data_IF_332531398972
#
_entry.id   IF_332531398972
#
_cell.length_a   1.000
_cell.length_b   1.000
_cell.length_c   1.000
_cell.angle_alpha   90.00
_cell.angle_beta   90.00
_cell.angle_gamma   90.00
#
_symmetry.space_group_name_H-M   'P 1'
#
loop_
_entity.id
_entity.type
_entity.pdbx_description
1 polymer ?
#
# COMPACT_ATOMS: atom_id res chain seq x y z
N UNK A 1 53.57 21.90 10.65
CA UNK A 1 52.50 21.60 9.23
C UNK A 1 52.97 20.51 8.87
N UNK A 2 53.47 19.55 8.67
CA UNK A 2 53.53 18.62 7.99
C UNK A 2 52.31 17.62 8.81
N UNK A 3 51.70 17.20 9.77
CA UNK A 3 50.55 16.89 10.65
C UNK A 3 49.24 17.44 10.35
N UNK A 4 49.22 18.60 9.87
CA UNK A 4 47.87 19.46 9.82
C UNK A 4 47.46 19.07 8.45
N UNK A 5 48.13 18.62 7.27
CA UNK A 5 48.07 18.33 6.30
C UNK A 5 47.55 17.01 6.30
N UNK A 6 48.22 15.90 6.78
CA UNK A 6 47.29 14.16 7.05
C UNK A 6 46.17 14.65 7.54
N UNK A 7 45.89 15.35 8.49
CA UNK A 7 44.54 15.59 8.78
C UNK A 7 43.79 15.45 8.07
N UNK A 8 43.65 16.86 7.12
CA UNK A 8 43.17 17.68 6.08
C UNK A 8 42.95 16.00 5.10
N UNK A 9 43.88 15.27 4.18
CA UNK A 9 43.57 14.46 3.68
C UNK A 9 43.08 13.12 3.98
N UNK A 10 42.86 12.84 5.14
CA UNK A 10 41.42 11.49 5.86
C UNK A 10 40.71 12.51 5.62
N UNK A 11 40.12 13.47 6.30
CA UNK A 11 39.13 13.96 5.83
C UNK A 11 38.02 14.22 4.82
N UNK A 12 39.51 14.43 3.86
CA UNK A 12 38.75 14.42 1.89
C UNK A 12 38.70 12.99 1.96
N UNK A 13 39.18 11.90 2.52
CA UNK A 13 39.17 10.30 1.83
C UNK A 13 37.89 10.04 2.55
N UNK A 14 37.20 10.21 3.62
CA UNK A 14 35.77 10.19 4.20
C UNK A 14 34.78 10.93 3.62
N UNK A 15 34.84 12.07 2.95
CA UNK A 15 34.35 13.01 2.49
C UNK A 15 33.34 12.23 0.63
N UNK A 16 34.23 11.78 0.53
CA UNK A 16 34.10 10.85 -0.68
C UNK A 16 32.87 9.41 -0.64
N UNK A 17 33.01 9.33 0.18
CA UNK A 17 31.48 8.50 0.00
C UNK A 17 30.29 8.76 -0.47
N UNK A 18 30.48 10.01 -1.56
CA UNK A 18 29.08 10.00 -1.85
C UNK A 18 28.52 8.46 -2.99
N UNK A 19 27.72 8.37 -2.55
CA UNK A 19 26.54 7.08 -3.05
C UNK A 19 26.22 7.34 -4.57
N UNK A 20 27.32 7.65 -5.78
CA UNK A 20 26.43 7.79 -6.72
C UNK A 20 26.64 6.16 -7.22
N UNK A 21 25.52 5.51 -6.80
CA UNK A 21 24.93 4.85 -7.49
C UNK A 21 24.44 5.09 -8.80
N UNK A 22 24.87 4.62 -9.55
CA UNK A 22 23.98 4.85 -11.19
C UNK A 22 22.48 5.31 -10.84
N UNK A 23 21.86 6.17 -10.93
CA UNK A 23 20.71 5.93 -10.74
C UNK A 23 19.78 4.96 -11.28
N UNK A 24 19.47 3.62 -10.45
CA UNK A 24 18.66 2.86 -10.78
C UNK A 24 17.15 3.32 -10.85
N UNK A 25 17.06 3.41 -12.41
CA UNK A 25 15.36 3.66 -12.75
C UNK A 25 15.13 2.59 -12.98
N UNK A 26 13.43 1.83 -13.10
CA UNK A 26 13.55 0.60 -13.29
C UNK A 26 11.74 0.52 -12.86
N UNK A 27 11.46 -1.18 -13.21
CA UNK A 27 10.14 -1.37 -12.83
C UNK A 27 9.77 -2.71 -12.14
N UNK A 28 9.34 -2.52 -10.84
CA UNK A 28 8.89 -3.90 -10.16
C UNK A 28 7.65 -4.01 -10.63
N UNK A 29 6.96 -5.72 -10.86
CA UNK A 29 5.76 -6.33 -10.71
C UNK A 29 5.74 -6.77 -9.40
N UNK A 30 4.51 -6.57 -8.90
CA UNK A 30 4.24 -7.40 -7.64
C UNK A 30 2.77 -7.69 -7.86
N UNK A 31 2.50 -9.43 -7.59
CA UNK A 31 1.21 -9.78 -7.58
C UNK A 31 0.40 -9.50 -6.11
N UNK A 32 -0.98 -9.69 -6.19
CA UNK A 32 -1.70 -9.34 -5.28
C UNK A 32 -2.43 -10.88 -5.38
N UNK A 33 -2.48 -11.85 -3.95
CA UNK A 33 -2.94 -12.71 -4.35
C UNK A 33 -4.58 -12.66 -3.11
N UNK A 34 -5.72 -12.45 -3.01
CA UNK A 34 -6.81 -12.89 -2.24
C UNK A 34 -7.40 -14.31 -1.79
N UNK A 35 -7.31 -15.05 -0.97
CA UNK A 35 -7.71 -16.01 -0.84
C UNK A 35 -9.35 -16.24 0.47
N UNK A 36 -10.23 -15.87 0.19
CA UNK A 36 -11.63 -15.94 0.87
C UNK A 36 -11.76 -16.58 1.71
N UNK A 37 -11.60 -18.12 1.03
CA UNK A 37 -12.13 -19.33 2.04
C UNK A 37 -10.73 -19.30 3.27
N UNK A 38 -9.40 -18.82 2.80
CA UNK A 38 -8.32 -19.08 4.00
C UNK A 38 -8.35 -18.11 4.64
N UNK A 39 -8.44 -16.83 4.34
CA UNK A 39 -8.78 -15.90 5.63
C UNK A 39 -10.18 -16.17 6.24
N UNK A 40 -10.79 -16.71 5.75
CA UNK A 40 -12.45 -17.16 6.78
C UNK A 40 -12.02 -18.21 7.68
N UNK A 41 -11.75 -19.37 7.11
CA UNK A 41 -11.17 -20.45 7.76
C UNK A 41 -9.87 -20.26 8.96
N UNK A 42 -8.70 -18.98 8.60
CA UNK A 42 -7.76 -18.55 9.66
C UNK A 42 -8.56 -17.39 10.71
N UNK A 43 -9.74 -16.71 10.62
CA UNK A 43 -10.84 -16.07 11.22
C UNK A 43 -11.66 -16.86 11.89
N UNK A 44 -11.33 -18.24 12.29
CA UNK A 44 -12.12 -19.17 12.70
C UNK A 44 -13.54 -19.72 12.25
N UNK A 45 -14.24 -18.72 11.54
CA UNK A 45 -15.73 -18.98 10.52
C UNK A 45 -15.40 -20.68 9.57
N UNK A 46 -16.34 -21.46 10.05
CA UNK A 46 -16.17 -22.58 9.99
C UNK A 46 -17.67 -22.57 8.44
N UNK A 47 -17.19 -22.73 7.48
CA UNK A 47 -18.19 -22.06 6.13
C UNK A 47 -18.80 -23.62 5.50
N UNK A 48 -20.20 -24.11 5.92
CA UNK A 48 -20.84 -24.61 4.85
C UNK A 48 -20.19 -25.36 3.90
N UNK A 49 -20.23 -26.92 3.39
CA UNK A 49 -20.28 -26.92 1.86
C UNK A 49 -20.58 -25.84 0.87
N UNK A 50 -22.26 -25.68 1.48
CA UNK A 50 -22.52 -25.08 0.32
C UNK A 50 -22.38 -23.11 0.29
N UNK A 51 -21.84 -22.69 1.42
CA UNK A 51 -21.23 -21.60 1.45
C UNK A 51 -19.90 -21.49 0.92
N UNK A 52 -19.29 -22.55 1.74
CA UNK A 52 -17.66 -22.70 0.33
C UNK A 52 -18.06 -22.43 -1.17
N UNK A 53 -19.14 -23.56 -1.46
CA UNK A 53 -19.07 -23.59 -3.02
C UNK A 53 -19.52 -22.24 -3.80
N UNK A 54 -20.58 -21.16 -2.60
CA UNK A 54 -20.68 -20.46 -3.27
C UNK A 54 -19.68 -18.82 -2.77
N UNK A 55 -18.58 -18.90 -2.73
CA UNK A 55 -17.62 -17.94 -2.45
C UNK A 55 -16.75 -17.87 -3.31
N UNK A 56 -16.35 -16.96 -4.03
CA UNK A 56 -15.42 -16.52 -4.96
C UNK A 56 -14.36 -16.78 -4.49
N UNK A 57 -13.52 -17.57 -5.67
CA UNK A 57 -12.31 -18.50 -6.23
C UNK A 57 -11.18 -17.35 -5.38
N UNK A 58 -10.03 -17.63 -5.24
CA UNK A 58 -9.06 -17.04 -5.54
C UNK A 58 -8.99 -15.95 -6.31
N UNK A 59 -8.40 -14.83 -5.60
CA UNK A 59 -8.54 -13.51 -7.12
C UNK A 59 -7.17 -13.46 -7.09
N UNK A 60 -6.15 -13.09 -8.27
CA UNK A 60 -4.60 -12.39 -8.72
C UNK A 60 -5.35 -11.16 -9.03
N UNK A 61 -4.49 -9.93 -8.52
CA UNK A 61 -4.07 -9.07 -8.86
C UNK A 61 -2.87 -8.10 -9.45
N UNK A 62 -2.19 -8.38 -10.48
CA UNK A 62 -0.77 -7.67 -10.42
C UNK A 62 -0.96 -5.88 -11.00
N UNK A 63 -0.07 -5.58 -10.44
CA UNK A 63 0.53 -4.17 -9.45
C UNK A 63 2.14 -3.81 -10.42
N UNK A 64 2.44 -2.66 -10.74
CA UNK A 64 3.47 -2.01 -11.05
C UNK A 64 4.17 -1.51 -10.59
N UNK A 65 5.12 -0.92 -9.98
CA UNK A 65 6.03 0.29 -9.67
C UNK A 65 6.86 0.50 -10.67
N UNK A 66 6.97 1.87 -11.11
CA UNK A 66 8.00 2.44 -12.02
C UNK A 66 8.42 3.40 -11.13
N UNK A 67 9.82 3.33 -10.98
CA UNK A 67 10.74 4.30 -10.36
C UNK A 67 12.05 4.74 -10.86
N UNK A 68 12.52 5.88 -10.92
CA UNK A 68 13.66 6.60 -10.89
C UNK A 68 14.11 6.86 -9.77
N UNK A 69 15.13 7.51 -9.03
CA UNK A 69 16.04 8.19 -8.40
C UNK A 69 14.92 8.92 -7.19
N UNK A 70 14.04 9.55 -7.53
CA UNK A 70 13.59 10.56 -7.31
C UNK A 70 11.78 10.68 -6.70
N UNK A 71 11.30 9.69 -7.75
CA UNK A 71 9.83 9.55 -8.03
C UNK A 71 9.09 8.14 -7.96
N UNK A 72 8.09 7.87 -7.99
CA UNK A 72 7.76 6.52 -8.57
C UNK A 72 6.44 6.30 -8.31
N UNK A 73 5.56 5.37 -9.74
CA UNK A 73 4.26 5.27 -9.51
C UNK A 73 3.97 3.96 -9.43
N UNK A 74 3.26 3.45 -8.39
CA UNK A 74 2.50 2.84 -7.94
C UNK A 74 1.06 2.67 -8.82
N UNK A 75 0.60 1.49 -9.68
CA UNK A 75 -0.77 0.98 -10.27
C UNK A 75 -1.18 -0.04 -10.73
N UNK A 76 -2.26 -0.52 -10.37
CA UNK A 76 -2.59 -2.22 -10.82
C UNK A 76 -2.80 -1.75 -12.59
N UNK A 77 -1.91 -2.82 -12.54
CA UNK A 77 -1.64 -3.39 -14.23
C UNK A 77 -2.82 -3.87 -14.55
N UNK A 78 -3.81 -2.50 -15.92
CA UNK A 78 -5.33 -3.24 -16.56
C UNK A 78 -4.89 -4.12 -17.55
N UNK A 79 -4.90 -5.48 -17.20
CA UNK A 79 -5.16 -6.75 -18.29
C UNK A 79 -6.38 -6.43 -19.54
N UNK A 80 -5.40 -6.13 -20.78
CA UNK A 80 -6.38 -6.00 -22.36
C UNK A 80 -8.13 -6.50 -22.41
N UNK A 81 -7.97 -7.94 -21.71
CA UNK A 81 -9.17 -8.25 -21.78
C UNK A 81 -10.04 -8.19 -20.34
N UNK A 82 -10.26 -7.37 -19.60
CA UNK A 82 -11.21 -7.02 -18.60
C UNK A 82 -12.22 -6.14 -19.11
N UNK A 83 -13.11 -6.17 -19.77
CA UNK A 83 -13.72 -5.31 -19.99
C UNK A 83 -14.80 -4.56 -18.80
N UNK A 84 -14.04 -4.73 -17.46
CA UNK A 84 -14.78 -4.29 -16.27
C UNK A 84 -13.92 -3.29 -15.21
N UNK A 85 -14.89 -2.09 -15.91
CA UNK A 85 -15.17 -1.65 -14.72
C UNK A 85 -13.62 -0.85 -14.14
N UNK A 86 -13.20 0.47 -14.16
CA UNK A 86 -12.40 1.24 -12.73
C UNK A 86 -12.93 1.62 -11.74
N UNK A 87 -13.40 0.09 -11.17
CA UNK A 87 -14.17 0.08 -9.86
C UNK A 87 -14.36 -1.05 -9.17
N UNK A 88 -13.18 -1.98 -9.41
CA UNK A 88 -13.00 -3.33 -8.83
C UNK A 88 -11.93 -2.85 -7.37
N UNK A 89 -12.66 -3.24 -6.70
CA UNK A 89 -12.06 -3.61 -4.62
C UNK A 89 -10.89 -3.89 -4.91
N UNK A 90 -9.37 -3.35 -4.63
CA UNK A 90 -8.70 -4.14 -4.23
C UNK A 90 -8.31 -4.37 -2.80
N UNK A 91 -7.60 -5.68 -3.02
CA UNK A 91 -7.80 -6.18 -1.92
C UNK A 91 -6.72 -5.49 -0.89
N UNK A 92 -6.04 -5.84 0.42
CA UNK A 92 -5.70 -5.61 1.22
C UNK A 92 -5.84 -3.63 1.95
N UNK A 93 -6.32 -3.28 2.06
CA UNK A 93 -6.96 -2.63 2.74
C UNK A 93 -7.05 -3.26 4.02
N UNK A 94 -6.34 -3.04 4.86
CA UNK A 94 -6.39 -3.47 6.42
C UNK A 94 -7.42 -2.32 7.02
N UNK A 95 -7.81 -1.14 6.10
CA UNK A 95 -8.82 -0.08 6.22
C UNK A 95 -9.87 -0.19 5.16
N UNK A 96 -10.56 -1.10 4.79
CA UNK A 96 -11.31 -1.24 3.96
C UNK A 96 -11.18 -1.35 2.59
N UNK A 97 -11.89 -1.91 2.17
CA UNK A 97 -11.63 -1.93 0.41
C UNK A 97 -12.60 -0.54 -0.12
N UNK A 98 -12.11 -0.10 -1.01
CA UNK A 98 -12.68 1.69 -1.40
C UNK A 98 -12.05 0.99 -3.17
N UNK A 99 -12.12 2.24 -3.90
CA UNK A 99 -11.50 3.01 -4.90
C UNK A 99 -10.02 2.32 -5.60
N UNK A 100 -10.05 1.46 -6.44
CA UNK A 100 -8.87 1.34 -7.27
C UNK A 100 -7.75 2.84 -7.33
N UNK A 101 -6.91 2.92 -6.32
CA UNK A 101 -5.90 4.21 -6.11
C UNK A 101 -4.45 3.90 -6.75
N UNK A 102 -3.77 4.97 -7.85
CA UNK A 102 -2.87 4.67 -8.48
C UNK A 102 -1.67 5.97 -7.27
N UNK A 103 -0.90 5.45 -6.82
CA UNK A 103 0.36 5.76 -5.55
C UNK A 103 1.35 6.61 -6.59
N UNK A 104 1.90 8.34 -6.56
CA UNK A 104 2.58 8.64 -6.61
C UNK A 104 3.89 9.30 -5.57
N UNK A 105 4.68 8.62 -5.64
CA UNK A 105 5.92 8.85 -4.22
C UNK A 105 6.60 9.86 -4.83
N UNK A 106 7.27 10.60 -3.79
CA UNK A 106 8.68 11.78 -3.88
C UNK A 106 9.03 11.37 -3.15
N UNK A 107 10.26 10.43 -3.10
CA UNK A 107 11.24 9.88 -2.24
C UNK A 107 12.08 11.15 -1.01
N UNK A 108 12.23 11.96 -1.81
CA UNK A 108 13.34 13.28 -1.10
C UNK A 108 11.94 13.91 -0.61
N UNK A 109 10.63 13.88 -0.43
CA UNK A 109 10.08 15.07 0.74
C UNK A 109 9.01 13.77 1.16
N UNK A 110 9.47 12.62 0.91
CA UNK A 110 8.50 11.29 1.39
C UNK A 110 6.92 11.65 1.60
N UNK A 111 6.56 12.14 0.42
CA UNK A 111 5.25 12.57 0.06
C UNK A 111 4.57 11.85 -0.62
N UNK A 112 3.42 11.10 -0.83
CA UNK A 112 2.55 10.54 -1.62
C UNK A 112 1.47 11.15 -2.51
N UNK A 113 1.17 10.83 -3.33
CA UNK A 113 -0.28 11.49 -3.82
C UNK A 113 -0.94 9.94 -4.38
N UNK A 114 -2.41 10.31 -4.13
CA UNK A 114 -3.43 8.87 -4.24
C UNK A 114 -4.35 9.18 -5.59
N UNK A 115 -3.91 8.69 -6.38
CA UNK A 115 -4.81 9.27 -7.48
C UNK A 115 -6.46 8.22 -7.66
N UNK A 116 -7.41 9.01 -7.84
CA UNK A 116 -8.44 7.60 -7.72
C UNK A 116 -9.82 8.65 -8.43
N UNK A 117 -10.46 7.96 -9.52
CA UNK A 117 -11.57 8.34 -9.92
C UNK A 117 -12.74 7.54 -9.20
N UNK A 118 -13.74 9.21 -8.45
CA UNK A 118 -15.09 9.00 -8.11
C UNK A 118 -15.82 9.83 -9.08
N UNK A 119 -16.60 8.62 -9.69
CA UNK A 119 -17.99 9.54 -10.26
C UNK A 119 -17.55 9.89 -11.75
N UNK A 120 -16.38 9.21 -12.89
CA UNK A 120 -15.17 9.67 -13.90
C UNK A 120 -15.10 11.27 -13.39
N UNK A 121 -14.70 11.29 -12.06
CA UNK A 121 -13.87 12.85 -12.02
C UNK A 121 -12.64 12.61 -11.00
N UNK A 122 -11.50 12.54 -11.78
CA UNK A 122 -10.21 12.00 -11.13
C UNK A 122 -9.85 13.14 -9.96
N UNK A 123 -9.56 12.56 -9.04
CA UNK A 123 -9.01 13.25 -7.32
C UNK A 123 -7.98 13.10 -7.22
N UNK A 124 -6.98 13.71 -6.47
CA UNK A 124 -5.70 13.58 -6.17
C UNK A 124 -5.50 13.86 -4.72
N UNK A 125 -5.41 13.27 -4.21
CA UNK A 125 -5.08 13.35 -2.12
C UNK A 125 -3.58 13.52 -1.99
N UNK A 126 -2.92 14.18 -1.14
CA UNK A 126 -1.80 14.36 -0.71
C UNK A 126 -2.11 13.75 0.90
N UNK A 127 -0.86 13.00 1.08
CA UNK A 127 -0.71 12.21 2.34
C UNK A 127 0.87 11.93 2.66
N UNK A 128 0.88 11.39 3.53
CA UNK A 128 2.39 11.25 4.00
C UNK A 128 2.43 9.39 4.48
N UNK A 129 3.93 8.64 3.58
CA UNK A 129 3.52 7.33 4.11
C UNK A 129 3.97 7.54 5.58
N UNK A 130 3.17 6.33 6.38
CA UNK A 130 2.74 5.58 7.79
C UNK A 130 1.56 6.44 8.61
N UNK A 131 1.20 7.14 7.63
CA UNK A 131 -0.35 8.11 8.34
C UNK A 131 -0.95 6.99 8.46
N UNK A 132 -2.10 6.79 9.11
CA UNK A 132 -2.94 6.36 9.41
C UNK A 132 -4.35 7.42 8.60
N UNK A 133 -5.06 7.08 7.68
CA UNK A 133 -5.73 7.76 7.05
C UNK A 133 -7.07 7.81 8.36
N UNK A 134 -7.28 8.91 9.16
CA UNK A 134 -8.49 9.29 9.55
C UNK A 134 -9.61 8.83 9.36
N UNK A 135 -9.93 7.99 8.91
CA UNK A 135 -11.31 7.71 8.46
C UNK A 135 -12.15 7.53 9.30
N UNK A 136 -13.22 8.64 9.84
CA UNK A 136 -14.47 8.47 11.27
C UNK A 136 -15.78 7.59 10.12
N UNK A 137 -15.44 6.31 10.17
CA UNK A 137 -16.66 5.74 9.89
C UNK A 137 -17.63 5.74 10.86
N UNK A 138 -18.85 6.66 10.62
CA UNK A 138 -19.65 6.25 11.86
C UNK A 138 -19.22 6.75 13.38
N UNK A 139 -20.62 6.52 14.26
CA UNK A 139 -20.21 6.84 15.49
C UNK A 139 -19.18 6.18 16.15
N UNK A 140 -17.77 6.44 16.23
CA UNK A 140 -16.54 6.20 17.40
C UNK A 140 -16.26 5.31 16.98
N UNK A 141 -15.32 4.88 15.47
CA UNK A 141 -14.65 4.32 15.39
C UNK A 141 -13.32 4.58 15.93
N UNK A 142 -12.22 3.84 16.81
CA UNK A 142 -11.23 4.07 17.31
C UNK A 142 -10.11 3.65 16.01
N UNK A 143 -9.32 4.95 16.39
CA UNK A 143 -7.96 5.01 15.24
C UNK A 143 -7.05 3.41 15.77
N UNK A 144 -7.32 2.88 14.90
CA UNK A 144 -6.22 1.52 14.71
C UNK A 144 -4.67 1.57 15.64
N UNK A 145 -4.17 1.05 16.70
CA UNK A 145 -2.79 1.24 16.96
C UNK A 145 -2.11 -0.57 16.14
N UNK A 146 -1.40 0.29 15.25
CA UNK A 146 -0.29 -0.26 14.90
C UNK A 146 1.29 -0.41 16.02
N UNK A 147 1.37 -1.68 15.89
CA UNK A 147 2.73 -1.85 16.67
C UNK A 147 3.65 -2.69 15.42
N UNK A 148 5.16 -2.07 15.90
CA UNK A 148 6.01 -3.53 14.95
C UNK A 148 6.70 -4.10 15.64
N UNK A 149 6.88 -5.47 15.47
CA UNK A 149 8.38 -6.30 15.96
C UNK A 149 8.84 -6.71 14.83
N UNK A 150 10.42 -5.73 14.77
CA UNK A 150 11.26 -6.60 14.46
C UNK A 150 11.63 -7.92 14.41
N UNK A 151 11.89 -8.68 13.41
CA UNK A 151 12.57 -9.85 13.77
C UNK A 151 13.98 -10.21 12.86
N UNK A 152 14.68 -11.13 13.72
CA UNK A 152 15.97 -11.50 12.71
C UNK A 152 15.88 -12.54 11.66
N UNK A 153 14.57 -12.63 11.35
CA UNK A 153 14.21 -13.42 9.93
C UNK A 153 14.74 -12.30 8.67
N UNK A 154 15.47 -13.44 7.85
CA UNK A 154 15.83 -12.54 6.26
C UNK A 154 15.69 -13.69 5.43
N UNK A 155 14.83 -13.10 4.23
CA UNK A 155 14.51 -14.01 2.94
C UNK A 155 14.97 -13.47 2.09
N UNK A 156 15.42 -14.34 0.94
CA UNK A 156 15.93 -13.63 -0.26
C UNK A 156 14.54 -13.23 -0.97
N UNK A 157 14.27 -12.47 -1.76
CA UNK A 157 12.98 -11.66 -3.14
C UNK A 157 13.91 -11.07 -3.93
N UNK A 158 13.95 -11.64 -5.15
CA UNK A 158 14.59 -11.04 -6.20
C UNK A 158 16.26 -11.13 -6.28
N UNK A 159 16.50 -11.40 -5.34
CA UNK A 159 18.17 -11.71 -5.18
C UNK A 159 18.38 -10.22 -4.24
N UNK A 160 17.46 -9.65 -3.46
CA UNK A 160 17.48 -8.72 -2.09
C UNK A 160 17.30 -9.81 -1.45
N UNK A 161 18.24 -8.95 0.08
CA UNK A 161 18.14 -9.39 1.25
C UNK A 161 16.87 -9.13 1.77
N UNK A 162 15.96 -8.91 1.90
CA UNK A 162 14.78 -8.60 2.76
C UNK A 162 14.97 -9.27 4.62
N UNK A 163 14.59 -8.08 5.03
CA UNK A 163 14.65 -8.48 6.46
C UNK A 163 13.02 -8.31 6.69
N UNK A 164 12.40 -9.14 7.67
CA UNK A 164 11.14 -9.54 8.28
C UNK A 164 10.58 -8.18 9.24
N UNK A 165 9.39 -7.62 9.39
CA UNK A 165 9.25 -6.74 10.30
C UNK A 165 7.69 -7.21 10.34
N UNK A 166 7.16 -7.79 11.80
CA UNK A 166 5.75 -7.77 11.97
C UNK A 166 4.73 -6.68 12.29
N UNK A 167 4.16 -6.38 11.55
CA UNK A 167 3.24 -5.01 12.12
C UNK A 167 1.79 -5.80 12.61
N UNK A 168 1.79 -4.99 14.03
CA UNK A 168 0.40 -5.82 14.79
C UNK A 168 -0.93 -4.76 14.71
N UNK A 169 -1.89 -4.64 13.96
CA UNK A 169 -3.12 -3.54 13.67
C UNK A 169 -3.99 -4.01 14.96
N UNK A 170 -4.08 -3.69 15.57
CA UNK A 170 -5.19 -3.96 16.83
C UNK A 170 -6.36 -2.75 16.87
N UNK A 171 -7.00 -3.22 16.61
CA UNK A 171 -8.79 -2.29 16.17
C UNK A 171 -9.55 -2.76 17.66
N UNK A 172 -10.21 -1.85 18.49
CA UNK A 172 -11.12 -1.81 19.54
C UNK A 172 -12.52 -1.69 18.89
N UNK A 173 -12.99 -2.29 18.75
CA UNK A 173 -14.96 -2.26 18.67
C UNK A 173 -15.53 -2.66 19.22
N UNK A 174 -16.95 -1.57 19.94
CA UNK A 174 -18.14 -1.42 20.75
C UNK A 174 -18.52 -2.47 19.67
N UNK A 175 -19.31 -3.56 20.12
CA UNK A 175 -20.41 -4.38 19.65
C UNK A 175 -20.65 -4.41 21.00
N UNK A 176 -22.31 -4.26 20.68
CA UNK A 176 -23.49 -4.38 22.19
C UNK A 176 -23.46 -3.69 23.17
N UNK A 177 -22.38 -2.69 23.13
CA UNK A 177 -22.09 -2.50 24.76
C UNK A 177 -20.47 -3.39 25.07
N UNK A 178 -20.03 -4.24 24.43
CA UNK A 178 -18.85 -5.10 25.31
C UNK A 178 -17.80 -4.48 24.37
N UNK A 179 -16.45 -4.40 24.63
CA UNK A 179 -15.55 -3.90 24.06
C UNK A 179 -14.79 -4.97 23.53
N UNK A 180 -14.82 -5.20 22.29
CA UNK A 180 -14.19 -6.69 22.09
C UNK A 180 -12.57 -6.16 20.91
N UNK A 181 -11.69 -6.17 20.79
CA UNK A 181 -9.82 -6.12 20.55
C UNK A 181 -9.95 -7.27 19.71
N UNK A 182 -9.47 -6.50 18.34
CA UNK A 182 -9.47 -7.64 17.39
C UNK A 182 -8.14 -7.41 16.72
N UNK A 183 -7.36 -8.49 17.16
CA UNK A 183 -5.60 -8.04 16.81
C UNK A 183 -5.51 -8.69 15.14
N UNK A 184 -4.81 -7.94 14.20
CA UNK A 184 -4.82 -8.47 13.29
C UNK A 184 -3.06 -8.73 12.93
N UNK A 185 -2.31 -9.39 12.61
CA UNK A 185 -0.48 -9.88 12.02
C UNK A 185 -0.65 -9.96 10.91
N UNK A 186 0.21 -8.87 10.32
CA UNK A 186 0.74 -8.95 8.91
C UNK A 186 2.32 -8.65 9.07
N UNK A 187 3.21 -9.86 7.83
CA UNK A 187 4.82 -9.98 7.74
C UNK A 187 4.49 -9.03 6.66
N UNK A 188 5.42 -8.37 7.08
CA UNK A 188 6.37 -7.54 6.09
C UNK A 188 8.04 -7.65 5.47
N UNK A 189 8.05 -7.86 4.29
CA UNK A 189 9.06 -8.11 4.05
C UNK A 189 10.27 -6.86 3.48
N UNK A 190 11.24 -6.55 3.71
CA UNK A 190 11.63 -5.31 3.42
C UNK A 190 12.71 -4.86 2.97
N UNK A 191 13.71 -4.30 2.27
CA UNK A 191 14.84 -4.61 1.72
C UNK A 191 15.56 -2.17 1.85
N UNK A 192 16.51 -2.54 1.89
CA UNK A 192 17.10 -1.05 1.71
C UNK A 192 18.50 -1.01 0.90
N UNK A 193 18.22 -2.21 0.17
CA UNK A 193 19.50 -2.18 -1.26
C UNK A 193 18.87 -1.50 -2.57
N UNK A 194 17.60 -0.91 -2.05
CA UNK A 194 17.06 -0.71 -3.33
C UNK A 194 17.27 1.19 -3.14
N UNK A 195 17.66 1.78 -2.23
CA UNK A 195 18.18 2.96 -2.02
C UNK A 195 17.44 4.03 -1.84
N UNK A 196 15.91 3.51 -1.64
CA UNK A 196 14.42 4.15 -1.45
C UNK A 196 13.44 3.74 -0.91
N UNK A 197 12.54 4.20 -0.09
CA UNK A 197 11.45 4.00 0.68
C UNK A 197 10.17 3.61 -0.07
N UNK A 198 9.84 2.23 0.09
CA UNK A 198 8.28 2.11 -0.65
C UNK A 198 7.64 1.39 -0.06
N UNK A 199 6.61 1.41 0.18
CA UNK A 199 5.33 0.32 0.43
C UNK A 199 3.83 -0.15 -0.77
N UNK A 200 3.89 -0.99 -0.55
CA UNK A 200 2.81 -1.49 -1.93
C UNK A 200 1.40 -1.14 -0.58
N UNK A 201 1.27 -1.14 0.65
CA UNK A 201 0.91 -0.57 1.63
C UNK A 201 1.32 0.57 2.26
N UNK A 202 1.33 1.84 2.00
CA UNK A 202 2.04 2.98 2.43
C UNK A 202 1.64 2.98 4.24
N UNK A 203 0.37 2.38 4.53
CA UNK A 203 -0.13 2.92 5.95
C UNK A 203 0.92 1.97 6.52
N UNK A 204 1.30 0.77 6.42
CA UNK A 204 1.89 -0.23 6.86
C UNK A 204 3.01 0.14 7.67
N UNK A 205 3.69 0.77 6.76
CA UNK A 205 5.64 0.96 6.78
C UNK A 205 5.92 1.72 6.06
N UNK A 206 6.88 2.19 6.95
CA UNK A 206 7.73 3.43 6.22
C UNK A 206 9.08 3.46 5.59
N UNK A 207 10.01 2.43 6.09
CA UNK A 207 11.41 1.99 5.99
C UNK A 207 11.85 0.96 4.41
N UNK A 208 12.86 1.61 3.77
CA UNK A 208 13.42 0.82 2.85
C UNK A 208 11.81 0.42 1.89
N UNK A 209 12.46 -0.49 0.98
CA UNK A 209 11.90 -0.72 -0.05
C UNK A 209 10.98 -2.41 0.27
N UNK A 210 9.72 -2.29 0.59
CA UNK A 210 9.22 -3.70 0.73
C UNK A 210 8.45 -4.43 -0.58
N UNK A 211 9.43 -5.70 -0.06
CA UNK A 211 9.27 -6.78 -1.97
C UNK A 211 8.05 -7.28 -1.62
N UNK A 212 7.26 -7.99 0.11
CA UNK A 212 6.29 -8.67 -0.01
C UNK A 212 5.77 -8.33 1.80
N UNK A 213 4.21 -8.62 1.54
CA UNK A 213 3.19 -8.67 2.67
C UNK A 213 1.97 -9.85 2.28
N UNK A 214 2.48 -10.50 3.47
CA UNK A 214 2.28 -11.58 4.02
C UNK A 214 0.71 -11.70 5.21
N UNK A 215 0.08 -12.01 5.50
CA UNK A 215 -1.53 -11.79 5.49
C UNK A 215 -2.65 -13.18 5.78
N UNK A 216 -3.24 -13.08 6.45
CA UNK A 216 -3.78 -14.21 6.59
C UNK A 216 -5.21 -14.54 5.74
N UNK A 217 -4.59 -15.75 4.44
CA UNK A 217 -5.07 -15.39 3.17
C UNK A 217 -5.36 -14.16 2.23
N UNK A 218 -4.01 -13.12 2.35
CA UNK A 218 -3.67 -12.37 1.18
C UNK A 218 -2.29 -12.42 1.12
N UNK A 219 -1.95 -12.10 0.03
CA UNK A 219 -0.07 -12.04 0.01
C UNK A 219 0.19 -11.06 -1.49
N UNK A 220 1.11 -10.12 -0.89
CA UNK A 220 1.89 -9.38 -2.29
C UNK A 220 2.80 -9.34 -2.54
N UNK A 221 3.60 -10.24 -3.49
CA UNK A 221 5.13 -9.99 -3.57
C UNK A 221 5.84 -9.76 -5.33
N UNK A 222 6.42 -8.74 -5.02
CA UNK A 222 7.66 -8.54 -6.17
C UNK A 222 7.86 -9.99 -6.85
N UNK A 223 7.71 -9.97 -7.94
CA UNK A 223 7.62 -11.22 -9.22
C UNK A 223 8.74 -11.03 -9.99
N UNK A 224 8.88 -9.85 -10.29
CA UNK A 224 10.07 -9.17 -10.92
C UNK A 224 10.05 -8.09 -11.23
N UNK A 225 11.86 -7.70 -11.20
CA UNK A 225 12.90 -6.32 -11.22
C UNK A 225 13.00 -6.12 -12.76
N UNK A 226 13.01 -5.10 -13.31
CA UNK A 226 13.70 -5.03 -14.42
C UNK A 226 14.03 -3.52 -14.41
N UNK A 227 15.61 -3.11 -14.76
CA UNK A 227 16.22 -1.98 -14.23
C UNK A 227 16.42 -1.11 -16.12
N UNK A 228 15.65 -0.20 -16.16
CA UNK A 228 15.75 0.09 -17.60
C UNK A 228 15.18 1.79 -17.27
N UNK A 229 15.52 2.64 -18.48
CA UNK A 229 14.97 4.42 -18.24
C UNK A 229 13.87 4.11 -18.15
N UNK A 230 13.25 5.19 -17.25
CA UNK A 230 11.82 4.88 -17.05
C UNK A 230 11.36 6.64 -17.56
N UNK A 231 10.53 6.63 -18.75
CA UNK A 231 10.12 8.17 -19.29
C UNK A 231 9.43 8.68 -18.03
N UNK A 232 9.52 10.07 -17.81
CA UNK A 232 9.14 11.04 -16.72
C UNK A 232 7.94 10.73 -16.84
N UNK A 233 6.68 10.92 -17.94
CA UNK A 233 5.75 10.87 -17.73
C UNK A 233 4.95 9.89 -17.49
N UNK A 234 5.58 8.37 -17.19
CA UNK A 234 5.19 7.33 -16.24
C UNK A 234 4.94 7.17 -14.90
N UNK A 235 6.22 8.24 -14.25
CA UNK A 235 6.17 8.19 -13.06
C UNK A 235 5.75 9.56 -12.61
N UNK A 236 5.22 10.59 -13.39
CA UNK A 236 4.63 12.36 -13.63
C UNK A 236 3.18 12.04 -12.87
N UNK A 237 2.78 12.63 -12.13
CA UNK A 237 1.78 13.33 -11.31
C UNK A 237 0.39 13.79 -12.52
N UNK A 238 -0.64 13.08 -12.64
CA UNK A 238 -1.14 13.29 -13.35
C UNK A 238 -1.52 15.00 -13.76
N UNK A 239 -1.36 15.45 -14.75
CA UNK A 239 -1.78 17.15 -15.35
C UNK A 239 -2.83 17.19 -14.79
N UNK A 240 -4.47 16.53 -14.65
CA UNK A 240 -5.58 17.07 -14.84
C UNK A 240 -5.75 15.94 -13.27
N UNK A 241 -6.55 16.85 -12.42
CA UNK A 241 -7.02 16.54 -11.29
C UNK A 241 -7.43 17.28 -10.32
N UNK A 242 -8.57 16.98 -9.80
CA UNK A 242 -9.14 17.88 -8.44
C UNK A 242 -8.04 17.47 -7.28
N UNK A 243 -7.59 18.29 -6.59
CA UNK A 243 -7.15 18.00 -5.36
C UNK A 243 -8.25 18.26 -4.43
N UNK A 244 -8.04 16.95 -3.39
CA UNK A 244 -9.43 16.84 -2.65
C UNK A 244 -8.55 16.70 -1.10
N UNK A 245 -9.10 16.87 0.05
CA UNK A 245 -8.81 17.23 1.26
C UNK A 245 -9.32 15.38 1.53
N UNK A 246 -9.10 15.00 2.55
CA UNK A 246 -9.45 13.47 3.82
C UNK A 246 -11.32 13.81 3.84
N UNK A 247 -11.06 15.09 4.55
CA UNK A 247 -12.66 15.44 5.09
C UNK A 247 -13.57 15.31 3.57
N UNK A 248 -12.96 15.97 2.88
CA UNK A 248 -13.76 16.59 1.46
C UNK A 248 -14.42 15.17 0.92
N UNK A 249 -13.26 14.15 0.61
CA UNK A 249 -13.38 12.58 0.24
C UNK A 249 -14.44 12.12 1.14
N UNK A 250 -14.52 11.89 2.48
CA UNK A 250 -14.94 11.38 3.73
C UNK A 250 -16.40 11.94 3.83
N UNK A 251 -16.95 12.89 3.29
CA UNK A 251 -18.38 13.66 3.03
C UNK A 251 -18.98 13.52 2.12
N UNK A 252 -18.24 13.00 0.64
CA UNK A 252 -18.55 12.53 -0.67
C UNK A 252 -19.00 10.87 -0.34
N UNK A 253 -17.68 10.17 0.20
CA UNK A 253 -18.44 8.56 0.44
C UNK A 253 -19.59 8.67 1.38
N UNK A 254 -19.90 9.33 2.54
CA UNK A 254 -21.09 9.31 3.08
C UNK A 254 -22.00 9.69 2.15
N UNK A 255 -21.91 10.68 1.70
CA UNK A 255 -22.84 11.02 0.85
C UNK A 255 -23.76 10.07 -0.31
N UNK A 256 -22.66 9.27 -0.48
CA UNK A 256 -23.11 8.21 -1.39
C UNK A 256 -23.32 7.19 -1.12
N UNK A 257 -23.02 6.53 0.56
CA UNK A 257 -23.36 5.40 1.11
C UNK A 257 -25.21 5.78 1.48
N UNK A 258 -25.17 6.85 1.97
CA UNK A 258 -26.65 7.65 2.26
C UNK A 258 -27.48 7.44 1.19
N UNK A 259 -27.35 8.09 0.13
CA UNK A 259 -27.88 7.52 -1.43
C UNK A 259 -28.22 6.06 -1.98
N UNK A 260 -27.03 5.35 -1.81
CA UNK A 260 -27.21 3.91 -1.83
C UNK A 260 -27.96 3.21 -1.28
N UNK A 261 -28.29 3.63 0.28
CA UNK A 261 -29.13 2.71 0.70
C UNK A 261 -30.97 3.51 0.87
N UNK A 262 -30.61 4.89 0.69
CA UNK A 262 -31.94 5.58 0.31
C UNK A 262 -32.85 4.21 -0.61
N UNK A 263 -31.65 4.16 -2.23
CA UNK A 263 -31.97 3.43 -3.50
C UNK A 263 -32.59 2.13 -3.36
N UNK A 264 -31.69 1.42 -1.86
CA UNK A 264 -32.24 0.00 -1.88
C UNK A 264 -33.38 0.38 -0.85
N UNK A 265 -34.00 1.16 -0.02
CA UNK A 265 -35.02 1.07 0.69
C UNK A 265 -36.46 1.55 -0.22
N UNK A 266 -35.71 2.05 -1.36
CA UNK A 266 -37.14 2.34 -2.27
C UNK A 266 -37.66 1.60 -3.75
N UNK A 267 -37.04 0.04 -3.42
CA UNK A 267 -37.66 -0.97 -4.63
C UNK A 267 -38.79 -1.63 -4.05
N UNK A 268 -39.82 -1.53 -2.81
CA UNK A 268 -41.04 -2.30 -2.78
C UNK A 268 -41.62 -0.99 -2.46
N UNK A 269 -42.65 -0.63 -3.51
CA UNK A 269 -43.49 -0.02 -3.67
C UNK A 269 -44.45 -1.04 -5.31
#
# INVERSE_FOLDING_TARGET
MKQLFIVIFILIVFSIRVEAQPGKSGTILFESTFDPAVLTAANGIKLSSEATARMPKSSVTNFELKFDQLHASYKQQITRNSSTQRGRYNGLGVFGGGFSRDYYYDFQEHRMIQAFDLNDTLFLMEDKMGLLPEMRFGTGQIVPVIEYIQSDEVKQILGFTCHQVIAKTTVKHKVMGVEKETTEELTLWYTNELGFDFSPNPVLWTEGAVLAIESKGTHIEAKNIQYKEINAEDIDLPRTGILISQEQLHVKLDLRRKLTRISRNGSWN
#
